data_IF_308713553297
#
_entry.id   IF_308713553297
#
_cell.length_a   1.000
_cell.length_b   1.000
_cell.length_c   1.000
_cell.angle_alpha   90.00
_cell.angle_beta   90.00
_cell.angle_gamma   90.00
#
_symmetry.space_group_name_H-M   'P 1'
#
loop_
_entity.id
_entity.type
_entity.pdbx_description
1 polymer ?
#
# COMPACT_ATOMS: atom_id res chain seq x y z
N UNK A 1 -5.54 12.74 10.47
CA UNK A 1 -6.33 12.93 11.50
C UNK A 1 -5.31 13.27 12.85
N UNK A 2 -5.29 14.25 14.12
CA UNK A 2 -4.27 14.34 14.73
C UNK A 2 -3.94 13.35 15.78
N UNK A 3 -2.67 13.22 16.20
CA UNK A 3 -2.44 11.92 17.20
C UNK A 3 -3.49 11.81 18.31
N UNK A 4 -3.34 12.68 18.54
CA UNK A 4 -4.61 12.85 20.07
C UNK A 4 -6.24 12.38 19.52
N UNK A 5 -6.60 12.53 18.39
CA UNK A 5 -7.85 12.67 18.19
C UNK A 5 -7.72 10.88 17.75
N UNK A 6 -7.07 10.65 16.89
CA UNK A 6 -7.07 9.45 16.59
C UNK A 6 -6.72 8.48 17.89
N UNK A 7 -5.98 8.30 19.16
CA UNK A 7 -5.83 7.83 20.37
C UNK A 7 -7.29 7.46 20.65
N UNK A 8 -7.83 8.90 20.91
CA UNK A 8 -9.33 9.17 21.47
C UNK A 8 -10.32 8.24 20.67
N UNK A 9 -10.46 8.74 19.90
CA UNK A 9 -11.29 7.40 18.99
C UNK A 9 -10.95 6.08 18.88
N UNK A 10 -9.85 5.31 18.87
CA UNK A 10 -9.38 3.88 19.38
C UNK A 10 -9.89 3.67 20.91
N UNK A 11 -9.70 4.39 21.52
CA UNK A 11 -10.43 4.11 22.93
C UNK A 11 -11.67 4.31 22.97
N UNK A 12 -12.66 5.21 22.44
CA UNK A 12 -13.68 4.71 22.50
C UNK A 12 -14.12 3.70 21.21
N UNK A 13 -13.53 3.25 20.65
CA UNK A 13 -14.04 1.97 19.85
C UNK A 13 -13.24 1.00 20.17
N UNK A 14 -12.46 0.79 21.52
CA UNK A 14 -12.19 -0.33 22.08
C UNK A 14 -13.16 -0.36 23.30
N UNK A 15 -13.43 0.45 24.17
CA UNK A 15 -14.67 0.59 24.81
C UNK A 15 -15.72 -0.19 24.05
N UNK A 16 -16.10 0.44 23.28
CA UNK A 16 -17.59 -0.30 22.53
C UNK A 16 -17.47 -1.98 21.75
N UNK A 17 -15.95 -2.75 21.88
CA UNK A 17 -15.97 -3.91 21.52
C UNK A 17 -15.53 -3.87 20.05
N UNK A 18 -15.56 -2.93 19.54
CA UNK A 18 -14.94 -2.41 17.99
C UNK A 18 -13.48 -2.56 17.18
N UNK A 19 -13.52 -2.92 16.68
CA UNK A 19 -11.66 -3.10 16.20
C UNK A 19 -11.13 -1.61 15.44
N UNK A 20 -10.16 -1.26 16.86
CA UNK A 20 -8.99 -0.38 16.43
C UNK A 20 -8.84 0.39 14.84
N UNK A 21 -9.03 1.19 14.99
CA UNK A 21 -7.96 1.65 13.53
C UNK A 21 -6.77 1.68 13.76
N UNK A 22 -5.90 0.98 12.31
CA UNK A 22 -4.51 1.29 12.34
C UNK A 22 -3.93 2.02 12.78
N UNK A 23 -3.79 3.21 11.80
CA UNK A 23 -3.28 3.90 12.10
C UNK A 23 -4.07 5.40 11.40
N UNK A 24 -3.45 6.48 11.81
CA UNK A 24 -4.19 7.82 11.94
C UNK A 24 -4.72 8.35 10.18
N UNK A 25 -4.32 7.71 9.09
CA UNK A 25 -4.78 7.86 7.81
C UNK A 25 -5.61 6.85 7.74
N UNK A 26 -6.02 5.75 8.44
CA UNK A 26 -7.32 5.12 7.88
C UNK A 26 -8.68 5.61 8.75
N UNK A 27 -8.09 5.99 9.89
CA UNK A 27 -8.89 6.57 10.42
C UNK A 27 -9.49 7.73 10.10
N UNK A 28 -8.76 8.57 9.51
CA UNK A 28 -9.00 9.93 8.81
C UNK A 28 -10.03 9.53 7.72
N UNK A 29 -9.42 8.47 6.78
CA UNK A 29 -10.31 7.88 5.66
C UNK A 29 -11.86 7.64 5.84
N UNK A 30 -11.64 6.44 6.84
CA UNK A 30 -12.83 6.25 7.65
C UNK A 30 -14.26 6.96 8.08
N UNK A 31 -13.24 7.98 8.43
CA UNK A 31 -14.20 8.86 9.43
C UNK A 31 -14.46 10.22 7.86
N UNK A 32 -13.84 10.34 6.87
CA UNK A 32 -14.45 11.14 6.24
C UNK A 32 -15.57 10.98 5.01
N UNK A 33 -15.98 9.33 4.89
CA UNK A 33 -16.20 8.42 4.27
C UNK A 33 -17.56 7.80 4.82
N UNK A 34 -18.26 8.89 6.53
CA UNK A 34 -19.50 8.31 6.96
C UNK A 34 -20.44 8.91 5.81
N UNK A 35 -21.71 7.89 5.69
CA UNK A 35 -22.89 8.62 5.18
C UNK A 35 -23.40 9.67 5.94
N UNK A 36 -23.93 9.75 7.68
CA UNK A 36 -23.98 10.37 8.29
C UNK A 36 -23.09 11.87 8.91
N UNK A 37 -22.75 12.42 8.55
CA UNK A 37 -21.81 13.56 8.56
C UNK A 37 -21.78 14.28 9.97
N UNK A 38 -22.84 14.04 11.11
CA UNK A 38 -22.52 14.03 12.32
C UNK A 38 -22.15 12.99 13.12
N UNK A 39 -21.25 12.15 12.32
CA UNK A 39 -20.24 11.09 12.91
C UNK A 39 -19.31 11.39 12.59
N UNK A 40 -18.82 12.28 11.41
CA UNK A 40 -17.64 12.72 10.80
C UNK A 40 -17.05 13.90 11.88
N UNK A 41 -18.26 14.88 12.08
CA UNK A 41 -18.29 15.83 12.59
C UNK A 41 -17.62 15.54 14.38
N UNK A 42 -17.88 14.33 15.09
CA UNK A 42 -17.26 14.13 16.43
C UNK A 42 -15.86 13.97 16.71
N UNK A 43 -15.11 13.47 15.16
CA UNK A 43 -14.29 12.51 14.87
C UNK A 43 -12.81 13.59 14.97
N UNK A 44 -13.06 15.05 15.32
CA UNK A 44 -11.82 15.82 15.16
C UNK A 44 -10.70 15.63 14.33
N UNK A 45 -11.47 15.53 12.57
CA UNK A 45 -10.67 15.74 11.92
C UNK A 45 -10.31 17.17 11.48
N UNK A 46 -8.65 17.20 11.15
CA UNK A 46 -8.24 18.62 10.51
C UNK A 46 -7.50 18.62 9.68
N UNK A 47 -7.39 19.18 8.52
CA UNK A 47 -6.49 19.76 7.12
C UNK A 47 -5.34 20.89 7.14
N UNK A 48 -4.47 20.63 6.39
CA UNK A 48 -3.59 21.04 5.85
C UNK A 48 -3.79 20.89 4.24
N UNK A 49 -3.93 22.32 3.99
CA UNK A 49 -3.82 22.51 2.13
C UNK A 49 -2.82 22.81 1.81
N UNK A 50 -1.88 22.10 0.26
CA UNK A 50 -1.02 22.11 -0.01
C UNK A 50 -0.44 22.44 -1.61
N UNK A 51 -1.98 22.99 -2.72
CA UNK A 51 -1.51 23.44 -3.22
C UNK A 51 -3.32 24.00 -3.82
N UNK A 52 -3.53 24.26 -5.12
CA UNK A 52 -4.39 24.76 -5.65
C UNK A 52 -4.53 24.15 -6.89
N UNK A 53 -5.93 23.89 -7.28
CA UNK A 53 -5.61 22.52 -8.18
C UNK A 53 -7.04 24.01 -9.31
N UNK A 54 -6.90 23.77 -10.25
CA UNK A 54 -7.53 24.39 -11.76
C UNK A 54 -7.33 25.55 -11.66
N UNK A 55 -8.01 26.93 -12.33
CA UNK A 55 -7.72 27.82 -12.05
C UNK A 55 -7.26 28.98 -11.24
N UNK A 56 -5.81 29.46 -11.51
CA UNK A 56 -5.67 30.71 -10.75
C UNK A 56 -5.92 32.44 -11.27
N UNK A 57 -7.16 32.73 -10.77
CA UNK A 57 -8.05 34.27 -11.47
C UNK A 57 -7.39 35.32 -10.26
N UNK A 58 -6.52 34.57 -9.06
CA UNK A 58 -6.89 36.05 -7.67
C UNK A 58 -5.30 36.43 -7.90
N UNK A 59 -4.48 37.44 -9.28
CA UNK A 59 -3.56 37.84 -9.06
C UNK A 59 -2.46 37.41 -9.69
N UNK A 60 -1.34 38.14 -10.29
CA UNK A 60 0.29 37.61 -10.63
C UNK A 60 1.04 36.77 -9.51
N UNK A 61 0.41 35.43 -9.06
CA UNK A 61 1.01 34.92 -7.73
C UNK A 61 1.85 33.87 -8.42
N UNK A 62 3.11 34.02 -9.14
CA UNK A 62 4.30 32.87 -9.91
C UNK A 62 4.70 31.69 -8.86
N UNK A 63 4.95 31.83 -7.69
CA UNK A 63 5.52 31.35 -6.73
C UNK A 63 4.44 30.22 -5.95
N UNK A 64 4.50 28.85 -5.78
CA UNK A 64 3.85 27.83 -4.92
C UNK A 64 3.65 28.21 -3.21
N UNK A 65 5.00 28.82 -2.86
CA UNK A 65 5.06 28.90 -1.42
C UNK A 65 4.35 30.53 -1.54
N UNK A 66 4.08 31.82 -2.56
CA UNK A 66 3.37 32.76 -2.47
C UNK A 66 2.01 32.15 -2.47
N UNK A 67 1.74 31.38 -3.38
CA UNK A 67 0.07 30.52 -3.60
C UNK A 67 -0.26 30.47 -1.97
N UNK A 68 0.53 29.75 -1.13
CA UNK A 68 0.29 28.98 0.00
C UNK A 68 0.43 30.18 1.00
N UNK A 69 1.03 30.86 0.77
CA UNK A 69 0.82 32.72 1.92
C UNK A 69 -0.46 33.32 1.61
N UNK A 70 -0.81 33.44 0.50
CA UNK A 70 -1.88 33.94 -0.03
C UNK A 70 -2.97 32.94 0.99
N UNK A 71 -3.51 32.19 0.49
CA UNK A 71 -3.99 31.13 1.23
C UNK A 71 -4.19 30.90 2.65
N UNK A 72 -3.48 31.05 3.34
CA UNK A 72 -3.00 31.75 4.82
C UNK A 72 -3.72 32.84 4.96
N UNK A 73 -3.53 33.58 4.66
CA UNK A 73 -4.07 34.72 4.95
C UNK A 73 -5.82 34.94 4.22
N UNK A 74 -6.11 34.49 3.61
CA UNK A 74 -7.73 33.61 3.21
C UNK A 74 -8.21 33.17 4.78
N UNK A 75 -7.35 32.35 5.43
CA UNK A 75 -7.94 31.77 6.61
C UNK A 75 -7.95 30.50 6.63
N UNK A 76 -7.12 29.80 5.14
CA UNK A 76 -7.04 28.35 5.08
C UNK A 76 -5.88 28.17 5.64
N UNK A 77 -5.93 26.79 6.43
CA UNK A 77 -4.89 26.24 7.20
C UNK A 77 -4.01 25.89 6.03
N UNK A 78 -2.30 25.97 6.41
CA UNK A 78 -1.10 25.63 5.89
C UNK A 78 -0.36 25.11 6.59
N UNK A 79 0.37 24.15 6.41
CA UNK A 79 1.36 23.37 7.68
C UNK A 79 2.34 24.58 7.79
N UNK A 80 2.47 24.97 9.05
CA UNK A 80 3.31 25.77 10.00
C UNK A 80 5.17 25.33 9.29
N UNK A 81 5.12 24.05 8.82
CA UNK A 81 6.69 23.77 9.07
C UNK A 81 7.20 23.21 7.83
N UNK A 82 6.14 24.27 6.73
CA UNK A 82 6.93 24.12 5.33
C UNK A 82 7.67 25.18 5.06
N UNK A 83 9.14 24.76 4.28
CA UNK A 83 9.57 25.94 4.42
C UNK A 83 10.38 25.86 2.60
N UNK A 84 10.60 27.21 2.39
CA UNK A 84 11.15 27.78 1.20
C UNK A 84 12.91 27.27 1.15
N UNK A 85 13.30 26.20 0.33
CA UNK A 85 14.87 25.88 0.44
C UNK A 85 15.15 26.43 -0.74
N UNK A 86 16.61 27.14 -1.14
CA UNK A 86 17.10 27.87 -1.99
C UNK A 86 17.94 27.06 -2.74
N UNK A 87 19.10 25.39 -2.12
CA UNK A 87 19.80 24.68 -2.44
C UNK A 87 19.36 23.63 -2.42
N UNK A 88 19.79 22.48 -2.99
CA UNK A 88 19.38 20.66 -2.87
C UNK A 88 20.04 20.90 -1.11
N UNK A 89 21.18 20.84 -0.76
CA UNK A 89 21.61 21.26 0.69
C UNK A 89 20.84 21.77 1.77
N UNK A 90 20.18 22.89 1.13
CA UNK A 90 19.20 23.12 2.36
C UNK A 90 17.88 22.36 2.66
N UNK A 91 17.80 21.30 0.83
CA UNK A 91 16.62 20.44 1.13
C UNK A 91 16.78 19.35 1.60
N UNK A 92 17.73 18.47 1.57
CA UNK A 92 18.61 17.44 2.11
C UNK A 92 18.63 17.48 4.56
N UNK A 93 19.00 18.94 4.91
CA UNK A 93 19.17 19.73 5.60
C UNK A 93 17.99 19.42 6.14
N UNK A 94 16.82 20.27 5.72
CA UNK A 94 15.53 20.53 6.57
C UNK A 94 14.73 18.37 6.24
N UNK A 95 14.79 17.68 5.30
CA UNK A 95 14.42 16.21 5.85
C UNK A 95 15.33 15.88 6.55
N UNK A 96 16.58 15.74 6.62
CA UNK A 96 17.16 14.99 8.01
C UNK A 96 16.54 15.74 9.37
N UNK A 97 16.71 17.43 9.56
CA UNK A 97 15.89 17.92 10.61
C UNK A 97 14.44 16.67 10.64
N UNK A 98 13.79 16.67 9.93
CA UNK A 98 12.13 16.22 10.19
C UNK A 98 12.40 15.01 9.95
N UNK A 99 13.24 14.21 9.56
CA UNK A 99 13.95 12.85 10.05
C UNK A 99 13.32 13.02 11.76
N UNK A 100 14.40 13.23 12.20
CA UNK A 100 14.55 13.25 14.01
C UNK A 100 13.68 14.26 14.73
N UNK A 101 12.73 14.85 14.32
CA UNK A 101 11.75 16.06 14.69
C UNK A 101 10.09 15.23 14.31
N UNK A 102 10.28 14.52 13.71
CA UNK A 102 8.74 13.73 13.03
C UNK A 102 8.18 13.29 14.25
N UNK A 103 8.58 12.81 15.55
CA UNK A 103 7.71 11.80 16.87
C UNK A 103 6.95 13.39 17.50
N UNK A 104 7.94 14.95 17.19
CA UNK A 104 7.32 16.03 17.90
C UNK A 104 5.96 16.12 17.43
N UNK A 105 5.46 16.04 16.30
CA UNK A 105 4.61 16.73 15.41
C UNK A 105 3.27 15.92 16.27
N UNK A 106 1.90 16.85 16.07
CA UNK A 106 0.83 16.50 16.38
C UNK A 106 0.31 15.84 15.81
N UNK A 107 0.97 14.96 14.45
CA UNK A 107 0.05 14.53 13.12
C UNK A 107 1.13 13.24 12.86
N UNK A 108 0.75 12.52 12.47
CA UNK A 108 1.39 11.42 11.40
C UNK A 108 2.28 12.14 10.27
N UNK A 109 3.28 11.73 9.98
CA UNK A 109 4.40 11.86 8.57
C UNK A 109 4.88 10.89 8.13
N UNK A 110 4.73 10.59 6.53
CA UNK A 110 5.90 9.46 6.18
C UNK A 110 7.11 9.80 5.22
N UNK A 111 7.08 11.51 5.10
CA UNK A 111 8.36 11.70 4.42
C UNK A 111 8.08 13.32 4.19
N UNK A 112 8.58 13.87 3.10
CA UNK A 112 8.97 15.39 2.91
C UNK A 112 8.17 15.40 1.87
N UNK A 113 7.48 15.94 1.00
CA UNK A 113 7.33 16.64 -0.48
C UNK A 113 8.18 17.62 -1.28
N UNK A 114 8.96 18.00 -1.85
CA UNK A 114 9.95 18.44 -2.08
C UNK A 114 9.60 18.97 -3.70
N UNK A 115 8.98 20.21 -3.51
CA UNK A 115 8.54 20.87 -4.78
C UNK A 115 8.94 21.90 -5.86
N UNK A 116 9.50 22.01 -6.85
CA UNK A 116 9.83 23.59 -7.82
C UNK A 116 8.87 24.25 -7.24
N UNK A 117 9.45 25.80 -6.63
CA UNK A 117 8.61 26.42 -6.05
C UNK A 117 8.30 27.55 -7.16
N UNK A 118 8.98 27.92 -8.36
CA UNK A 118 8.52 28.47 -9.52
C UNK A 118 7.32 27.59 -10.53
N UNK A 119 6.24 28.45 -10.31
CA UNK A 119 5.22 27.84 -11.24
C UNK A 119 4.82 27.87 -12.77
N UNK A 120 5.80 28.47 -13.21
CA UNK A 120 5.85 28.47 -14.71
C UNK A 120 6.92 27.12 -15.13
N UNK A 121 8.02 26.73 -14.27
CA UNK A 121 8.76 25.61 -14.44
C UNK A 121 8.24 24.39 -14.07
N UNK A 122 7.07 24.65 -13.28
CA UNK A 122 6.25 23.08 -12.71
C UNK A 122 5.20 23.14 -14.10
N UNK A 123 4.23 24.35 -14.81
CA UNK A 123 4.60 23.66 -15.74
C UNK A 123 5.25 23.45 -16.83
N UNK A 124 6.12 24.25 -17.52
CA UNK A 124 7.26 23.32 -18.40
C UNK A 124 7.35 22.07 -18.45
N UNK A 125 7.40 21.54 -16.69
CA UNK A 125 8.01 20.41 -16.60
C UNK A 125 6.71 19.49 -16.63
N UNK A 126 5.87 19.50 -16.44
CA UNK A 126 4.73 19.11 -16.42
C UNK A 126 4.25 17.62 -15.94
N UNK A 127 3.41 16.43 -16.30
CA UNK A 127 3.66 15.02 -15.85
C UNK A 127 3.83 13.77 -16.77
N UNK A 128 4.06 13.50 -15.74
CA UNK A 128 3.81 11.65 -16.24
C UNK A 128 2.41 11.32 -16.42
N UNK A 129 2.58 9.78 -17.06
CA UNK A 129 1.18 9.16 -16.59
C UNK A 129 0.49 9.24 -14.87
N UNK A 130 1.03 9.23 -14.01
CA UNK A 130 0.64 9.13 -13.14
C UNK A 130 1.01 10.23 -12.20
N UNK A 131 2.38 10.91 -12.58
CA UNK A 131 2.71 11.60 -11.16
C UNK A 131 3.31 12.67 -12.08
N UNK A 132 3.03 14.20 -10.96
CA UNK A 132 4.17 15.62 -11.60
C UNK A 132 5.55 15.12 -11.90
N UNK A 133 6.28 15.93 -12.57
CA UNK A 133 7.84 16.28 -12.90
C UNK A 133 8.93 17.31 -11.95
N UNK A 134 7.59 18.13 -11.63
CA UNK A 134 8.56 19.02 -10.42
C UNK A 134 7.90 18.73 -9.01
N UNK A 135 7.61 17.47 -8.93
CA UNK A 135 7.37 16.93 -7.62
C UNK A 135 7.67 15.68 -7.30
N UNK A 136 8.17 15.61 -5.56
CA UNK A 136 8.50 14.10 -5.51
C UNK A 136 8.43 13.99 -4.09
N UNK A 137 8.07 12.45 -3.34
CA UNK A 137 7.82 12.65 -2.07
C UNK A 137 9.06 11.96 -1.51
N UNK A 138 9.71 12.66 -0.87
CA UNK A 138 11.39 11.68 0.05
C UNK A 138 10.55 11.15 1.03
N UNK A 139 10.58 9.64 1.30
CA UNK A 139 10.20 8.97 2.51
C UNK A 139 11.02 8.77 3.13
N UNK A 140 10.68 8.79 4.45
CA UNK A 140 11.77 8.75 5.72
C UNK A 140 12.14 7.09 5.55
N UNK A 141 13.35 6.68 6.18
CA UNK A 141 13.55 5.11 6.29
C UNK A 141 12.67 4.63 6.76
N UNK A 142 12.35 3.64 6.56
CA UNK A 142 10.96 2.90 6.59
C UNK A 142 11.14 1.89 7.88
N UNK A 143 10.25 1.51 8.84
CA UNK A 143 10.36 1.22 10.42
C UNK A 143 10.88 -0.22 9.89
N UNK A 144 11.55 -0.73 10.55
CA UNK A 144 12.19 -1.98 10.30
C UNK A 144 12.15 -2.51 11.85
N UNK A 145 11.42 -3.99 11.52
CA UNK A 145 10.77 -4.53 12.52
C UNK A 145 11.33 -6.28 12.53
N UNK A 146 11.91 -6.47 14.02
CA UNK A 146 12.10 -7.67 13.73
C UNK A 146 10.83 -9.01 13.86
N UNK A 147 10.86 -9.98 13.41
CA UNK A 147 10.04 -11.17 13.07
C UNK A 147 10.36 -12.77 13.01
N UNK A 148 9.68 -13.79 13.37
CA UNK A 148 9.70 -14.47 12.60
C UNK A 148 9.03 -15.39 11.67
N UNK A 149 9.51 -15.64 10.73
CA UNK A 149 9.04 -16.41 9.63
C UNK A 149 8.25 -17.97 9.76
N UNK A 150 7.25 -17.92 10.38
CA UNK A 150 6.73 -19.40 10.60
C UNK A 150 6.26 -20.14 8.99
N UNK A 151 5.64 -19.70 8.16
CA UNK A 151 5.56 -20.49 6.74
C UNK A 151 5.82 -19.90 5.77
N UNK A 152 5.95 -20.54 4.66
CA UNK A 152 5.85 -19.76 3.24
C UNK A 152 4.31 -20.39 2.21
N UNK A 153 3.74 -19.87 2.10
CA UNK A 153 2.43 -19.98 1.58
C UNK A 153 2.29 -19.28 -0.04
N UNK A 154 2.29 -20.53 -0.97
CA UNK A 154 2.26 -20.22 -2.38
C UNK A 154 0.59 -19.70 -2.70
N UNK A 155 0.83 -19.05 -3.67
CA UNK A 155 -0.48 -18.37 -4.79
C UNK A 155 -0.01 -18.03 -6.19
N UNK A 156 -1.13 -18.26 -6.90
CA UNK A 156 -1.17 -18.73 -7.84
C UNK A 156 -2.43 -17.24 -8.62
N UNK A 157 -1.02 -16.62 -9.38
CA UNK A 157 -1.86 -15.19 -10.00
C UNK A 157 -2.51 -15.26 -10.58
N UNK A 158 -2.98 -14.49 -11.74
CA UNK A 158 -4.25 -14.20 -12.83
C UNK A 158 -3.20 -14.89 -14.09
N UNK A 159 -1.87 -14.38 -14.03
CA UNK A 159 -1.21 -14.96 -15.43
C UNK A 159 -0.16 -16.19 -14.82
N UNK A 160 -0.69 -16.83 -14.30
CA UNK A 160 -0.64 -18.41 -13.91
C UNK A 160 1.14 -18.02 -12.93
N UNK A 161 1.74 -17.08 -12.58
CA UNK A 161 2.69 -16.64 -11.59
C UNK A 161 2.34 -17.02 -10.03
N UNK A 162 3.07 -18.14 -9.76
CA UNK A 162 3.65 -18.38 -8.31
C UNK A 162 4.28 -17.34 -7.54
N UNK A 163 3.63 -17.32 -6.93
CA UNK A 163 4.13 -15.79 -5.92
C UNK A 163 4.44 -15.88 -4.66
N UNK A 164 5.33 -16.33 -3.84
CA UNK A 164 5.71 -16.56 -2.58
C UNK A 164 4.88 -15.73 -1.39
N UNK A 165 4.45 -15.69 -0.60
CA UNK A 165 4.47 -14.88 0.62
C UNK A 165 4.80 -15.44 1.93
N UNK A 166 5.73 -14.82 2.50
CA UNK A 166 5.72 -14.95 4.19
C UNK A 166 4.33 -14.72 5.18
N UNK A 167 4.49 -15.79 5.69
CA UNK A 167 3.69 -15.69 7.00
C UNK A 167 4.56 -16.23 8.23
N UNK A 168 3.98 -14.41 8.43
CA UNK A 168 5.36 -13.80 9.67
C UNK A 168 4.56 -14.27 11.29
N UNK A 169 4.99 -14.45 11.94
CA UNK A 169 4.54 -14.05 13.74
C UNK A 169 3.97 -12.59 13.40
N UNK A 170 2.81 -12.09 14.59
CA UNK A 170 2.76 -10.98 14.51
C UNK A 170 3.54 -9.75 14.71
N UNK A 171 4.05 -9.23 14.27
CA UNK A 171 4.70 -8.09 14.59
C UNK A 171 4.17 -6.53 14.61
N UNK A 172 4.00 -5.18 14.99
CA UNK A 172 4.09 -4.22 14.16
C UNK A 172 4.81 -3.37 14.22
N UNK A 173 4.63 -3.04 12.47
CA UNK A 173 5.63 -1.60 11.97
C UNK A 173 4.39 -1.12 11.74
N UNK A 174 5.23 0.41 11.59
CA UNK A 174 4.23 1.37 11.16
C UNK A 174 2.90 1.58 11.76
N UNK A 175 2.84 1.52 12.58
CA UNK A 175 1.09 1.57 13.34
C UNK A 175 0.58 0.08 13.40
N UNK A 176 0.36 -0.63 12.38
CA UNK A 176 -0.15 -1.51 11.96
C UNK A 176 0.17 -3.11 11.77
N UNK A 177 -0.36 -4.32 12.71
CA UNK A 177 0.07 -5.38 12.60
C UNK A 177 0.18 -6.29 10.85
N UNK A 178 1.60 -6.69 11.18
CA UNK A 178 1.60 -7.51 9.63
C UNK A 178 2.16 -9.07 10.64
N UNK A 179 1.54 -9.77 9.42
CA UNK A 179 1.41 -11.07 9.64
C UNK A 179 1.86 -11.89 8.22
N UNK A 180 2.02 -10.88 7.16
CA UNK A 180 2.22 -11.40 5.76
C UNK A 180 3.35 -10.27 4.98
N UNK A 181 3.96 -10.83 4.37
CA UNK A 181 4.70 -10.18 3.44
C UNK A 181 5.29 -10.74 1.99
N UNK A 182 5.38 -9.80 1.03
CA UNK A 182 5.72 -10.48 0.11
C UNK A 182 7.46 -10.94 -0.13
N UNK A 183 7.67 -11.94 -0.62
CA UNK A 183 8.78 -12.52 -1.09
C UNK A 183 9.13 -12.48 -2.32
N UNK A 184 8.33 -11.74 -3.50
CA UNK A 184 8.56 -11.25 -4.87
C UNK A 184 8.89 -12.53 -5.62
N UNK A 185 9.40 -13.65 -5.54
CA UNK A 185 9.99 -15.06 -6.43
C UNK A 185 11.11 -15.60 -6.09
N UNK A 186 11.38 -17.10 -6.32
CA UNK A 186 11.99 -17.84 -5.61
C UNK A 186 13.34 -17.47 -5.07
N UNK A 187 14.32 -16.78 -6.55
CA UNK A 187 15.53 -16.42 -6.61
C UNK A 187 15.58 -15.73 -5.39
N UNK A 188 14.63 -14.34 -4.88
CA UNK A 188 15.26 -13.71 -3.79
C UNK A 188 15.16 -14.21 -2.51
N UNK A 189 14.04 -15.75 -2.31
CA UNK A 189 14.12 -16.61 -1.38
C UNK A 189 16.05 -17.32 -1.32
N UNK A 190 16.14 -17.77 -2.27
CA UNK A 190 17.52 -18.25 -2.13
C UNK A 190 18.84 -17.16 -2.27
N UNK A 191 18.25 -16.02 -2.64
CA UNK A 191 19.60 -14.36 -2.08
C UNK A 191 19.81 -14.07 -0.90
N UNK A 192 18.60 -14.08 -0.47
CA UNK A 192 18.50 -13.45 1.16
C UNK A 192 18.58 -15.31 1.79
N UNK A 193 18.85 -16.61 1.54
CA UNK A 193 19.12 -17.39 2.22
C UNK A 193 17.80 -17.60 2.97
N UNK A 194 16.72 -17.40 2.62
CA UNK A 194 15.98 -17.71 3.43
C UNK A 194 15.01 -18.98 4.17
N UNK A 195 15.01 -19.21 5.02
CA UNK A 195 14.78 -20.91 5.64
C UNK A 195 13.59 -20.55 6.78
N UNK A 196 12.41 -21.68 6.31
CA UNK A 196 11.31 -21.89 7.69
C UNK A 196 11.61 -21.91 8.95
N UNK A 197 11.02 -20.74 9.90
CA UNK A 197 11.67 -20.73 11.15
C UNK A 197 12.78 -19.79 11.48
N UNK A 198 13.31 -18.68 10.18
CA UNK A 198 14.27 -17.84 10.61
C UNK A 198 13.83 -16.63 11.42
N UNK A 199 14.73 -15.91 12.09
CA UNK A 199 14.23 -14.60 12.52
C UNK A 199 14.52 -13.53 11.50
N UNK A 200 13.46 -12.55 10.88
CA UNK A 200 13.76 -11.76 9.76
C UNK A 200 13.39 -10.31 9.90
N UNK A 201 14.23 -9.62 9.46
CA UNK A 201 13.92 -8.12 9.55
C UNK A 201 12.64 -7.61 8.49
N UNK A 202 11.85 -7.20 8.67
CA UNK A 202 10.71 -7.09 7.45
C UNK A 202 10.81 -5.06 7.57
N UNK A 203 10.07 -4.59 6.62
CA UNK A 203 9.85 -3.30 6.59
C UNK A 203 8.55 -2.97 5.73
N UNK A 204 8.28 -1.99 5.72
CA UNK A 204 6.87 -1.44 4.57
C UNK A 204 7.47 -0.52 3.48
N UNK A 205 7.49 -1.02 2.44
CA UNK A 205 7.63 0.01 1.26
C UNK A 205 6.41 0.88 0.85
N UNK A 206 7.10 2.15 0.74
CA UNK A 206 5.79 3.30 0.89
C UNK A 206 5.22 3.26 1.90
N UNK A 207 5.31 2.47 3.46
CA UNK A 207 4.26 2.74 4.41
C UNK A 207 2.95 1.74 3.82
N UNK A 208 3.16 0.66 3.03
CA UNK A 208 1.56 0.31 2.77
C UNK A 208 2.22 -1.33 2.74
N UNK A 209 2.75 -1.37 2.07
CA UNK A 209 3.22 -3.23 1.27
C UNK A 209 4.82 -3.89 2.60
N UNK A 210 4.28 -4.94 3.15
CA UNK A 210 5.07 -5.32 3.99
C UNK A 210 6.30 -6.24 2.77
N UNK A 211 7.31 -6.13 3.15
CA UNK A 211 8.63 -6.78 2.48
C UNK A 211 9.69 -7.48 3.22
N UNK A 212 9.80 -8.76 3.14
CA UNK A 212 10.81 -9.09 3.82
C UNK A 212 12.67 -8.44 3.15
N UNK A 213 13.48 -7.67 4.32
CA UNK A 213 14.28 -7.30 3.96
C UNK A 213 15.89 -8.25 4.05
N UNK A 214 15.83 -8.71 5.04
CA UNK A 214 17.06 -9.72 5.35
C UNK A 214 16.54 -10.67 6.94
N UNK A 215 17.45 -11.70 6.56
CA UNK A 215 17.84 -12.87 7.54
C UNK A 215 18.54 -12.43 8.47
N UNK A 216 18.23 -12.64 10.24
CA UNK A 216 19.46 -12.28 10.83
C UNK A 216 19.80 -13.69 11.24
N UNK A 217 20.60 -13.90 10.24
CA UNK A 217 21.64 -15.50 10.47
C UNK A 217 22.18 -15.68 11.80
N UNK A 218 22.63 -14.88 12.49
CA UNK A 218 23.07 -14.76 13.77
C UNK A 218 22.35 -15.87 14.64
N UNK A 219 20.94 -15.66 14.49
CA UNK A 219 19.91 -15.87 15.48
C UNK A 219 19.64 -17.72 14.88
N UNK A 220 20.06 -17.98 13.97
CA UNK A 220 19.57 -19.26 13.83
C UNK A 220 19.94 -20.28 14.72
N UNK A 221 19.06 -21.71 14.66
CA UNK A 221 19.56 -22.75 15.50
C UNK A 221 19.25 -23.98 14.58
N UNK A 222 19.89 -24.78 14.19
CA UNK A 222 19.89 -25.36 13.47
C UNK A 222 18.75 -26.49 13.15
N UNK A 223 17.81 -26.06 13.88
CA UNK A 223 15.95 -26.54 13.20
C UNK A 223 15.66 -25.42 11.86
N UNK A 224 15.87 -24.73 11.57
CA UNK A 224 15.43 -24.05 10.45
C UNK A 224 15.75 -24.78 8.97
N UNK A 225 14.74 -24.88 8.42
CA UNK A 225 14.58 -25.78 7.23
C UNK A 225 14.70 -24.60 5.81
N UNK A 226 15.24 -24.97 4.61
CA UNK A 226 15.10 -24.95 3.80
C UNK A 226 14.00 -24.80 2.74
N UNK A 227 13.71 -23.39 1.80
CA UNK A 227 12.64 -23.48 1.17
C UNK A 227 13.01 -23.66 -0.32
N UNK A 228 11.73 -24.64 -0.74
CA UNK A 228 12.23 -24.90 -2.09
C UNK A 228 10.53 -24.82 -3.04
N UNK A 229 10.17 -23.68 -4.00
CA UNK A 229 9.60 -23.99 -5.14
C UNK A 229 8.70 -25.65 -5.26
N UNK A 230 7.46 -25.28 -5.23
CA UNK A 230 7.15 -26.86 -6.11
C UNK A 230 7.26 -27.31 -7.50
N UNK A 231 7.43 -28.54 -8.19
CA UNK A 231 7.54 -28.83 -9.19
C UNK A 231 5.71 -28.22 -9.87
N UNK A 232 5.24 -28.59 -8.87
CA UNK A 232 3.64 -28.71 -9.45
C UNK A 232 2.47 -27.77 -8.72
N UNK A 233 2.05 -27.25 -9.55
CA UNK A 233 0.95 -26.19 -9.40
C UNK A 233 0.16 -26.17 -8.19
N UNK A 234 0.20 -25.51 -7.29
CA UNK A 234 -0.42 -26.00 -5.93
C UNK A 234 -2.48 -25.62 -5.86
N UNK A 235 -2.44 -25.30 -7.22
CA UNK A 235 -4.00 -25.09 -7.15
C UNK A 235 -4.50 -26.68 -8.24
N UNK A 236 -4.18 -26.85 -9.37
CA UNK A 236 -4.36 -27.56 -10.12
C UNK A 236 -3.61 -28.55 -10.55
N UNK A 237 -2.06 -29.15 -9.68
CA UNK A 237 -1.29 -30.55 -9.86
C UNK A 237 -0.48 -30.36 -11.50
N UNK A 238 -1.01 -29.41 -12.44
CA UNK A 238 -0.08 -29.43 -13.60
C UNK A 238 1.15 -28.98 -13.00
N UNK A 239 2.22 -29.17 -14.06
CA UNK A 239 3.80 -28.86 -13.81
C UNK A 239 4.14 -27.50 -14.17
N UNK A 240 5.14 -26.91 -13.35
CA UNK A 240 5.36 -25.69 -13.21
C UNK A 240 6.64 -25.48 -14.35
N UNK A 241 6.07 -24.40 -14.99
CA UNK A 241 7.22 -23.96 -16.24
C UNK A 241 7.79 -22.76 -15.83
N UNK A 242 9.38 -22.69 -15.83
CA UNK A 242 9.94 -21.03 -16.00
C UNK A 242 10.46 -21.01 -16.96
N UNK A 243 9.24 -19.46 -17.96
CA UNK A 243 9.55 -19.46 -19.18
C UNK A 243 10.85 -18.44 -19.80
N UNK A 244 11.71 -18.58 -20.67
CA UNK A 244 12.59 -18.09 -21.31
C UNK A 244 12.57 -16.76 -20.83
N UNK A 245 13.87 -16.16 -20.64
CA UNK A 245 13.75 -14.55 -19.97
C UNK A 245 12.99 -13.75 -18.78
N UNK A 246 11.92 -15.03 -18.13
CA UNK A 246 11.35 -14.64 -16.90
C UNK A 246 12.19 -15.79 -15.72
N UNK A 247 12.14 -14.93 -14.32
CA UNK A 247 12.80 -15.11 -13.03
C UNK A 247 11.11 -16.43 -12.41
N UNK A 248 10.29 -15.62 -13.22
CA UNK A 248 9.40 -16.18 -12.46
C UNK A 248 8.77 -17.32 -12.59
N UNK A 249 8.32 -18.65 -11.55
CA UNK A 249 7.62 -19.75 -11.83
C UNK A 249 5.97 -19.75 -12.15
N UNK A 250 5.62 -20.01 -13.00
CA UNK A 250 4.25 -20.35 -13.65
C UNK A 250 3.84 -21.45 -13.92
N UNK A 251 2.48 -21.38 -14.07
CA UNK A 251 1.28 -22.24 -14.00
C UNK A 251 0.98 -22.16 -15.72
N UNK A 252 0.86 -23.14 -16.17
CA UNK A 252 0.49 -22.94 -17.91
C UNK A 252 -0.72 -23.50 -18.18
N UNK A 253 -1.19 -24.22 -17.43
CA UNK A 253 -2.48 -24.60 -17.69
C UNK A 253 -3.66 -23.63 -18.03
N UNK A 254 -4.47 -23.79 -18.51
CA UNK A 254 -5.76 -22.00 -18.57
C UNK A 254 -6.92 -22.75 -18.12
N UNK A 255 -6.50 -24.27 -17.65
CA UNK A 255 -7.86 -24.37 -16.93
C UNK A 255 -7.69 -24.41 -15.04
N UNK A 256 -6.82 -23.77 -14.89
CA UNK A 256 -6.09 -23.57 -14.01
C UNK A 256 -7.27 -23.35 -12.97
N UNK A 257 -8.03 -23.83 -11.51
CA UNK A 257 -9.01 -22.81 -10.96
C UNK A 257 -8.77 -21.86 -10.45
N UNK A 258 -7.08 -21.59 -9.70
CA UNK A 258 -7.09 -19.95 -9.50
C UNK A 258 -6.11 -19.07 -10.68
N UNK A 259 -6.40 -19.65 -11.52
CA UNK A 259 -6.33 -18.77 -12.51
C UNK A 259 -7.65 -18.36 -12.98
N UNK A 260 -8.43 -19.26 -13.43
CA UNK A 260 -10.09 -18.28 -13.82
C UNK A 260 -10.28 -17.46 -12.38
N UNK A 261 -10.03 -17.66 -11.29
CA UNK A 261 -10.81 -17.15 -10.29
C UNK A 261 -9.73 -15.44 -10.74
N UNK A 262 -8.60 -15.70 -9.69
CA UNK A 262 -7.93 -13.82 -10.52
C UNK A 262 -8.32 -13.63 -11.50
N UNK A 263 -8.18 -13.82 -12.73
CA UNK A 263 -8.74 -13.80 -13.89
C UNK A 263 -10.15 -12.95 -13.79
N UNK A 264 -11.46 -13.63 -13.16
CA UNK A 264 -12.65 -13.11 -13.15
C UNK A 264 -12.79 -12.11 -12.28
N UNK A 265 -11.51 -12.23 -10.83
CA UNK A 265 -11.70 -11.05 -10.07
C UNK A 265 -10.95 -9.59 -10.54
N UNK A 266 -10.27 -9.71 -11.74
CA UNK A 266 -8.98 -8.52 -12.15
C UNK A 266 -10.53 -8.31 -13.65
N UNK A 267 -11.24 -9.19 -14.44
CA UNK A 267 -12.23 -8.66 -15.15
C UNK A 267 -13.47 -7.31 -14.44
N UNK A 268 -13.77 -7.74 -13.26
CA UNK A 268 -15.14 -7.29 -12.21
C UNK A 268 -14.00 -5.92 -12.17
N UNK A 269 -13.08 -5.83 -11.58
CA UNK A 269 -12.41 -4.50 -10.93
C UNK A 269 -12.60 -3.30 -11.70
N UNK A 270 -12.40 -2.46 -11.42
CA UNK A 270 -12.89 -0.95 -11.02
C UNK A 270 -12.03 -0.64 -12.30
N UNK A 271 -10.89 -1.38 -12.44
CA UNK A 271 -9.76 -0.48 -13.75
C UNK A 271 -10.30 -1.46 -15.08
N UNK A 272 -11.54 -2.57 -14.78
CA UNK A 272 -11.79 -3.50 -16.39
C UNK A 272 -13.33 -2.85 -16.16
N UNK A 273 -13.71 -4.05 -16.15
CA UNK A 273 -15.10 -4.03 -16.31
C UNK A 273 -16.08 -2.89 -15.11
N UNK A 274 -15.47 -2.58 -14.02
CA UNK A 274 -16.04 -2.29 -12.84
C UNK A 274 -17.81 -2.45 -12.71
N UNK A 275 -17.78 -3.44 -12.14
CA UNK A 275 -19.04 -4.06 -12.05
C UNK A 275 -18.86 -4.13 -10.41
N UNK A 276 -20.12 -3.07 -10.16
CA UNK A 276 -20.38 -3.16 -8.78
C UNK A 276 -21.17 -4.18 -7.78
N UNK A 277 -20.76 -4.98 -6.75
CA UNK A 277 -21.26 -5.84 -5.91
C UNK A 277 -21.11 -6.95 -6.11
N UNK A 278 -19.82 -7.53 -7.29
CA UNK A 278 -19.40 -9.00 -7.61
C UNK A 278 -17.53 -8.71 -7.12
N UNK A 279 -17.59 -9.07 -5.99
CA UNK A 279 -16.02 -8.53 -5.12
C UNK A 279 -15.61 -9.99 -5.07
N UNK A 280 -14.72 -9.91 -4.57
CA UNK A 280 -13.68 -11.22 -4.45
C UNK A 280 -14.40 -12.59 -3.77
N UNK A 281 -15.00 -11.72 -2.56
CA UNK A 281 -15.78 -13.02 -1.79
C UNK A 281 -16.98 -13.74 -2.67
N UNK A 282 -17.97 -12.86 -3.33
CA UNK A 282 -18.87 -13.54 -4.31
C UNK A 282 -18.20 -14.25 -5.51
N UNK A 283 -17.41 -14.12 -5.80
CA UNK A 283 -16.66 -14.80 -7.09
C UNK A 283 -16.41 -15.78 -5.91
N UNK A 284 -15.48 -15.91 -5.20
CA UNK A 284 -14.89 -17.79 -4.26
C UNK A 284 -16.29 -18.33 -4.26
N UNK A 285 -17.50 -17.85 -3.19
CA UNK A 285 -18.43 -18.46 -3.38
C UNK A 285 -19.27 -18.85 -4.44
N UNK A 286 -19.16 -18.50 -5.85
CA UNK A 286 -19.41 -18.79 -7.00
C UNK A 286 -18.76 -20.02 -7.56
N UNK A 287 -17.52 -19.87 -7.44
CA UNK A 287 -16.16 -21.05 -7.22
C UNK A 287 -16.39 -22.13 -6.65
N UNK A 288 -17.06 -22.00 -5.48
CA UNK A 288 -17.26 -23.41 -4.40
C UNK A 288 -18.94 -23.99 -4.49
N UNK A 289 -19.29 -23.11 -5.38
CA UNK A 289 -20.96 -23.52 -5.62
C UNK A 289 -20.47 -24.72 -6.75
N UNK A 290 -21.64 -25.43 -7.21
CA UNK A 290 -21.79 -27.08 -8.16
C UNK A 290 -22.26 -26.37 -9.24
N UNK A 291 -22.58 -25.21 -9.45
CA UNK A 291 -23.19 -25.03 -10.76
C UNK A 291 -22.32 -24.28 -11.80
N UNK A 292 -21.17 -23.66 -10.74
CA UNK A 292 -20.54 -22.87 -11.72
C UNK A 292 -19.17 -23.66 -12.96
N UNK A 293 -19.51 -23.44 -14.41
CA UNK A 293 -18.70 -23.54 -15.34
C UNK A 293 -18.37 -22.49 -16.14
N UNK A 294 -16.86 -23.03 -16.16
CA UNK A 294 -15.50 -21.89 -16.44
C UNK A 294 -16.31 -21.22 -18.13
N UNK A 295 -16.22 -19.91 -17.70
CA UNK A 295 -16.36 -18.76 -18.74
C UNK A 295 -16.86 -18.85 -20.49
N UNK A 296 -17.18 -19.99 -20.90
CA UNK A 296 -17.47 -20.22 -21.95
C UNK A 296 -19.23 -19.96 -21.94
N UNK A 297 -19.52 -20.20 -20.72
CA UNK A 297 -20.74 -19.87 -20.78
C UNK A 297 -21.33 -19.02 -19.49
N UNK A 298 -20.65 -18.15 -19.16
CA UNK A 298 -21.42 -17.16 -17.83
C UNK A 298 -21.37 -15.98 -18.19
N UNK A 299 -20.53 -15.25 -19.77
CA UNK A 299 -21.31 -13.92 -20.24
C UNK A 299 -22.69 -14.21 -20.29
N UNK A 300 -23.72 -15.05 -20.24
CA UNK A 300 -24.89 -15.04 -20.61
C UNK A 300 -25.36 -15.23 -19.45
N UNK A 301 -24.94 -15.71 -17.91
CA UNK A 301 -25.68 -14.92 -17.08
C UNK A 301 -25.55 -13.90 -16.39
N UNK A 302 -24.22 -13.25 -16.60
CA UNK A 302 -24.29 -11.66 -15.86
C UNK A 302 -24.72 -10.63 -17.15
N UNK A 303 -25.04 -10.83 -18.16
CA UNK A 303 -25.95 -10.02 -18.69
C UNK A 303 -27.05 -9.99 -19.01
N UNK A 304 -28.05 -10.59 -18.29
CA UNK A 304 -29.44 -10.66 -17.80
C UNK A 304 -29.94 -10.45 -16.51
N UNK A 305 -29.28 -9.93 -15.95
CA UNK A 305 -29.12 -9.45 -14.61
C UNK A 305 -29.42 -7.18 -14.59
N UNK A 306 -28.97 -6.98 -15.53
CA UNK A 306 -28.41 -5.64 -15.69
C UNK A 306 -29.75 -4.89 -16.77
#
# INVERSE_FOLDING_TARGET
MPQRAFVSLNEIRKKNQEEPFANPRNAAAGSLRQLDPKIASKRQLDIFLYAVGGEWETGTIETHSGRLDYLQKLGFKINPESQICKSIEEVLEYVEEWTEKRASLSYDIDGIVIKVDDLEAQEQLGFTAKSPRWAIAYKFPAEEAITKLIDIELSVGRTGVITPTAILEPVKVAGSTVQRASLHNEDLIKEKDLRIGDTVIIKKAGDIIPEVVRVLENERTDEQQPFAMPENCPSCGAELVRLEEEVALRCINPNCPAQLKEGLIHFVSRLAMNIDGLGEKVIEQLFQAPIFIPLRISIGLIVKSC
#
